data_IF_613194925800
#
_entry.id   IF_613194925800
#
_cell.length_a   1.000
_cell.length_b   1.000
_cell.length_c   1.000
_cell.angle_alpha   90.00
_cell.angle_beta   90.00
_cell.angle_gamma   90.00
#
_symmetry.space_group_name_H-M   'P 1'
#
loop_
_entity.id
_entity.type
_entity.pdbx_description
1 polymer ?
#
# COMPACT_ATOMS: atom_id res chain seq x y z
N UNK A 1 15.48 32.64 -9.77
CA UNK A 1 15.44 31.77 -10.46
C UNK A 1 14.32 30.43 -9.51
N UNK A 2 12.97 30.98 -10.37
CA UNK A 2 12.17 29.91 -9.51
C UNK A 2 12.19 28.87 -10.33
N UNK A 3 12.70 27.63 -10.11
CA UNK A 3 12.58 26.52 -10.13
C UNK A 3 10.71 25.88 -9.91
N UNK A 4 9.97 26.22 -11.12
CA UNK A 4 8.52 25.46 -11.27
C UNK A 4 8.43 24.44 -11.11
N UNK A 5 9.12 23.77 -9.87
CA UNK A 5 8.36 22.23 -9.58
C UNK A 5 6.89 21.80 -10.30
N UNK A 6 7.46 22.08 -11.29
CA UNK A 6 6.15 20.98 -12.19
C UNK A 6 5.90 19.84 -10.95
N UNK A 7 5.42 19.97 -9.91
CA UNK A 7 4.64 18.42 -9.59
C UNK A 7 3.64 18.14 -10.12
N UNK A 8 3.40 17.48 -10.87
CA UNK A 8 2.79 16.86 -11.67
C UNK A 8 2.30 15.76 -10.42
N UNK A 9 1.29 16.17 -9.91
CA UNK A 9 0.64 15.36 -9.15
C UNK A 9 -0.35 14.48 -9.98
N UNK A 10 0.31 13.86 -10.33
CA UNK A 10 -0.03 11.81 -10.80
C UNK A 10 -0.48 11.32 -9.56
N UNK A 11 -2.25 11.38 -9.60
CA UNK A 11 -2.53 11.18 -8.12
C UNK A 11 -2.72 9.64 -7.90
N UNK A 12 -1.20 9.45 -7.83
CA UNK A 12 -1.54 7.83 -7.39
C UNK A 12 -2.68 7.17 -6.78
N UNK A 13 -3.00 5.82 -6.31
CA UNK A 13 -3.79 5.24 -5.85
C UNK A 13 -3.50 5.10 -4.58
N UNK A 14 -3.77 5.05 -3.34
CA UNK A 14 -2.82 4.77 -2.06
C UNK A 14 -2.59 2.90 -2.73
N UNK A 15 -3.12 2.03 -2.81
CA UNK A 15 -2.82 1.24 -2.93
C UNK A 15 -1.17 0.87 -3.74
N UNK A 16 -1.26 1.95 -4.75
CA UNK A 16 -0.25 1.88 -6.04
C UNK A 16 1.08 2.54 -5.04
N UNK A 17 0.87 3.31 -3.92
CA UNK A 17 1.54 3.56 -3.48
C UNK A 17 2.32 2.42 -2.82
N UNK A 18 1.56 1.99 -2.05
CA UNK A 18 1.67 0.70 -0.95
C UNK A 18 2.76 -0.53 -1.65
N UNK A 19 2.49 -0.97 -2.99
CA UNK A 19 2.63 -1.31 -4.01
C UNK A 19 4.23 -1.33 -4.32
N UNK A 20 4.97 0.33 -4.90
CA UNK A 20 5.97 0.58 -4.90
C UNK A 20 6.47 0.86 -4.12
N UNK A 21 6.27 1.21 -2.39
CA UNK A 21 7.32 0.96 -1.44
C UNK A 21 7.57 -0.58 -1.34
N UNK A 22 6.67 -1.62 -1.73
CA UNK A 22 7.17 -2.77 -1.37
C UNK A 22 8.31 -3.48 -2.67
N UNK A 23 7.84 -2.93 -3.69
CA UNK A 23 8.72 -2.62 -5.00
C UNK A 23 9.67 -1.65 -5.16
N UNK A 24 10.47 -1.81 -3.54
CA UNK A 24 11.68 -0.49 -3.62
C UNK A 24 12.59 -1.05 -4.82
N UNK A 25 13.01 -0.13 -5.65
CA UNK A 25 14.11 -0.67 -6.72
C UNK A 25 13.40 -0.08 -7.88
N UNK A 26 11.92 -0.21 -8.44
CA UNK A 26 11.21 0.13 -9.43
C UNK A 26 11.21 1.58 -9.33
N UNK A 27 11.58 2.18 -10.72
CA UNK A 27 11.04 3.92 -10.54
C UNK A 27 9.82 3.82 -11.21
N UNK A 28 9.06 3.97 -9.91
CA UNK A 28 7.47 4.69 -10.16
C UNK A 28 7.31 5.99 -11.21
N UNK A 29 8.52 6.77 -11.40
CA UNK A 29 8.16 7.92 -12.30
C UNK A 29 7.76 7.79 -13.81
N UNK A 30 8.46 6.31 -13.92
CA UNK A 30 8.26 5.46 -15.30
C UNK A 30 7.38 4.45 -15.53
N UNK A 31 6.67 4.52 -14.54
CA UNK A 31 5.55 3.05 -14.86
C UNK A 31 4.26 3.50 -15.03
N UNK A 32 3.99 3.05 -16.32
CA UNK A 32 2.51 3.47 -16.63
C UNK A 32 2.19 2.09 -15.80
N UNK A 33 -0.20 2.76 -16.14
CA UNK A 33 -0.63 1.48 -15.25
C UNK A 33 -0.42 0.63 -15.30
N UNK A 34 -0.55 0.28 -17.07
CA UNK A 34 -0.50 -1.24 -17.20
C UNK A 34 0.94 -1.83 -16.96
N UNK A 35 1.97 -1.15 -16.71
CA UNK A 35 3.16 -2.19 -16.00
C UNK A 35 3.53 -2.03 -15.01
N UNK A 36 2.34 -1.28 -14.19
CA UNK A 36 2.45 -1.66 -12.86
C UNK A 36 1.28 -2.84 -12.59
N UNK A 37 0.32 -3.13 -12.97
CA UNK A 37 -1.02 -3.95 -13.08
C UNK A 37 0.13 -4.90 -13.73
N UNK A 38 0.95 -4.90 -14.40
CA UNK A 38 1.73 -6.65 -14.87
C UNK A 38 2.99 -6.82 -13.87
N UNK A 39 3.46 -5.59 -13.20
CA UNK A 39 4.38 -5.81 -12.27
C UNK A 39 3.30 -6.91 -10.56
N UNK A 40 2.33 -6.34 -10.40
CA UNK A 40 1.27 -6.79 -9.47
C UNK A 40 0.92 -7.57 -10.03
N UNK A 41 0.55 -8.59 -11.00
CA UNK A 41 0.50 -10.01 -11.61
C UNK A 41 1.73 -10.68 -11.42
N UNK A 42 2.45 -10.59 -11.90
CA UNK A 42 4.06 -11.18 -11.81
C UNK A 42 4.45 -11.63 -10.36
N UNK A 43 3.87 -10.77 -9.48
CA UNK A 43 4.37 -10.80 -7.87
C UNK A 43 2.88 -11.71 -7.34
N UNK A 44 1.87 -12.31 -8.25
CA UNK A 44 1.08 -12.54 -7.39
C UNK A 44 -0.46 -11.71 -6.76
N UNK A 45 0.28 -10.65 -6.89
CA UNK A 45 -0.72 -9.55 -6.11
C UNK A 45 -1.35 -9.35 -6.76
N UNK A 46 -2.88 -9.15 -6.39
CA UNK A 46 -4.51 -8.87 -7.27
C UNK A 46 -4.50 -7.19 -6.58
N UNK A 47 -4.92 -6.41 -7.67
CA UNK A 47 -4.68 -4.96 -7.50
C UNK A 47 -6.02 -4.59 -6.61
N UNK A 48 -6.94 -5.44 -7.07
CA UNK A 48 -8.38 -4.78 -6.24
C UNK A 48 -8.55 -5.45 -4.74
N UNK A 49 -7.74 -6.73 -4.58
CA UNK A 49 -7.37 -6.70 -2.94
C UNK A 49 -6.13 -5.93 -2.31
N UNK A 50 -5.61 -5.37 -3.00
CA UNK A 50 -4.39 -4.37 -2.62
C UNK A 50 -5.51 -3.06 -2.37
N UNK A 51 -6.70 -2.43 -3.20
CA UNK A 51 -7.18 -1.73 -2.84
C UNK A 51 -8.02 -1.42 -1.63
N UNK A 52 -8.88 -2.98 -1.85
CA UNK A 52 -9.66 -2.58 -0.40
C UNK A 52 -9.21 -3.02 0.56
N UNK A 53 -8.06 -3.71 1.00
CA UNK A 53 -7.16 -3.82 2.09
C UNK A 53 -6.70 -2.21 2.48
N UNK A 54 -6.18 -1.73 1.45
CA UNK A 54 -5.65 -0.15 2.31
C UNK A 54 -6.58 0.54 2.32
N UNK A 55 -7.84 0.33 1.42
CA UNK A 55 -9.19 1.76 2.05
C UNK A 55 -9.99 1.12 3.23
N UNK A 56 -9.56 -0.25 3.34
CA UNK A 56 -10.06 -0.65 4.78
C UNK A 56 -9.41 0.02 6.17
N UNK A 57 -8.05 -0.47 5.64
CA UNK A 57 -7.00 0.11 7.26
C UNK A 57 -7.03 1.71 7.18
N UNK A 58 -6.86 2.47 6.08
CA UNK A 58 -6.88 4.06 6.05
C UNK A 58 -8.59 4.66 6.38
N UNK A 59 -9.10 3.61 6.02
CA UNK A 59 -10.77 4.50 6.70
C UNK A 59 -11.02 4.02 8.12
N UNK A 60 -10.39 3.08 8.69
CA UNK A 60 -10.32 2.25 9.83
C UNK A 60 -9.40 3.48 10.64
N UNK A 61 -8.62 4.35 10.22
CA UNK A 61 -7.71 5.39 11.09
C UNK A 61 -6.71 5.15 12.01
N UNK A 62 -6.50 3.16 11.81
CA UNK A 62 -5.46 3.08 12.90
C UNK A 62 -4.17 3.32 12.29
N UNK A 63 -4.09 3.15 11.03
CA UNK A 63 -2.65 3.50 10.40
C UNK A 63 -2.63 4.23 8.81
N UNK A 64 -1.62 4.84 8.88
CA UNK A 64 -1.52 5.69 7.44
C UNK A 64 -0.83 4.95 6.33
N UNK A 65 -0.89 5.52 5.09
CA UNK A 65 -0.03 4.78 4.09
C UNK A 65 1.45 4.45 4.19
N UNK A 66 2.02 5.30 5.37
CA UNK A 66 3.43 5.68 5.09
C UNK A 66 3.78 4.50 6.33
N UNK A 67 3.15 3.98 7.58
CA UNK A 67 3.31 2.79 8.36
C UNK A 67 2.82 1.71 7.85
N UNK A 68 1.99 1.54 6.20
CA UNK A 68 1.49 0.45 5.99
C UNK A 68 2.65 0.19 5.30
N UNK A 69 3.17 0.87 4.48
CA UNK A 69 4.56 0.80 3.77
C UNK A 69 6.16 0.01 4.16
N UNK A 70 5.94 0.55 5.64
CA UNK A 70 7.12 0.73 6.56
C UNK A 70 6.83 -0.92 7.32
N UNK A 71 5.37 -1.12 7.31
CA UNK A 71 5.21 -2.84 8.64
C UNK A 71 4.95 -3.55 7.36
N UNK A 72 4.47 -3.39 6.01
CA UNK A 72 4.37 -4.47 4.97
C UNK A 72 5.16 -4.33 4.22
N UNK A 73 5.19 -6.05 3.95
CA UNK A 73 6.25 -6.25 2.33
C UNK A 73 5.19 -6.80 1.47
N UNK A 74 3.93 -7.35 1.42
CA UNK A 74 2.88 -7.98 0.86
C UNK A 74 2.10 -8.29 1.36
N UNK A 75 0.79 -8.75 0.37
CA UNK A 75 -0.48 -8.98 0.54
C UNK A 75 -0.91 -9.19 1.86
N UNK A 76 -0.21 -10.35 2.50
CA UNK A 76 -0.54 -11.27 3.46
C UNK A 76 -0.39 -10.35 4.75
N UNK A 77 0.98 -9.76 4.96
CA UNK A 77 1.32 -8.78 5.91
C UNK A 77 -0.12 -7.80 6.34
N UNK A 78 -0.33 -7.66 4.75
CA UNK A 78 -1.21 -6.33 5.14
C UNK A 78 -2.95 -6.88 5.94
N UNK A 79 -3.12 -7.77 5.81
CA UNK A 79 -4.26 -8.90 5.71
C UNK A 79 -4.10 -9.48 7.44
N UNK A 80 -2.85 -9.86 8.24
CA UNK A 80 -2.17 -9.76 9.06
C UNK A 80 -2.72 -8.61 9.85
N UNK A 81 -1.89 -7.63 9.34
CA UNK A 81 -2.38 -6.39 9.91
C UNK A 81 -3.72 -5.84 10.47
N UNK A 82 -4.81 -6.14 9.81
CA UNK A 82 -6.06 -5.93 9.66
C UNK A 82 -6.82 -6.67 10.19
N UNK A 83 -6.40 -8.29 10.51
CA UNK A 83 -6.58 -9.49 11.46
C UNK A 83 -6.36 -9.16 13.00
N UNK A 84 -5.27 -8.39 12.87
CA UNK A 84 -4.82 -8.28 14.68
C UNK A 84 -5.73 -6.67 14.98
N UNK A 85 -5.99 -5.79 13.78
CA UNK A 85 -7.07 -4.39 14.58
C UNK A 85 -8.53 -5.22 14.34
N UNK A 86 -8.67 -6.01 13.90
CA UNK A 86 -10.17 -6.82 13.84
C UNK A 86 -10.11 -7.64 15.26
N UNK A 87 -9.50 -8.41 15.51
CA UNK A 87 -9.87 -8.86 16.79
C UNK A 87 -8.86 -8.14 18.07
N UNK A 88 -9.92 -7.61 18.78
CA UNK A 88 -9.07 -6.98 20.34
C UNK A 88 -8.47 -8.80 20.83
N UNK A 89 -7.02 -8.84 20.63
CA UNK A 89 -6.66 -10.00 22.01
C UNK A 89 -7.37 -9.95 22.85
N UNK A 90 -8.36 -10.89 23.41
CA UNK A 90 -8.59 -10.59 24.96
C UNK A 90 -7.65 -10.85 26.08
N UNK A 91 -7.27 -9.99 26.31
CA UNK A 91 -5.88 -9.71 27.38
C UNK A 91 -6.00 -10.89 28.07
N UNK A 92 -4.98 -11.69 27.63
CA UNK A 92 -5.01 -12.80 28.78
C UNK A 92 -4.14 -12.30 30.09
N UNK A 93 -4.99 -12.55 31.23
CA UNK A 93 -4.95 -11.75 32.36
C UNK A 93 -4.21 -13.07 32.66
N UNK A 94 -3.08 -13.82 32.77
CA UNK A 94 -2.90 -14.74 34.14
C UNK A 94 -1.66 -14.50 34.57
#
# INVERSE_FOLDING_TARGET
MESTKVTTSISIQPADAVFLSWAAGINASGLFREALSEQMAYRDIDRNRLIELVERTVQDGDRDLDDLCKHTSSLDDLEAILEETDHPQPASHE
#
